data_IF_712260790027
#
_entry.id   IF_712260790027
#
_cell.length_a   1.000
_cell.length_b   1.000
_cell.length_c   1.000
_cell.angle_alpha   90.00
_cell.angle_beta   90.00
_cell.angle_gamma   90.00
#
_symmetry.space_group_name_H-M   'P 1'
#
loop_
_entity.id
_entity.type
_entity.pdbx_description
1 polymer ?
#
# COMPACT_ATOMS: atom_id res chain seq x y z
N UNK A 1 -11.47 21.45 25.34
CA UNK A 1 -10.53 21.29 24.46
C UNK A 1 -9.16 21.18 25.43
N UNK A 2 -9.15 19.78 25.74
CA UNK A 2 -7.65 19.97 26.23
C UNK A 2 -6.92 19.65 25.41
N UNK A 3 -5.99 21.15 26.03
CA UNK A 3 -4.14 20.95 25.80
C UNK A 3 -3.85 20.07 25.13
N UNK A 4 -3.28 19.94 23.65
CA UNK A 4 -2.32 19.09 23.44
C UNK A 4 -1.28 19.51 23.13
N UNK A 5 -0.53 18.41 24.23
CA UNK A 5 0.98 18.90 24.51
C UNK A 5 1.74 19.53 23.23
N UNK A 6 2.63 20.04 22.97
CA UNK A 6 3.37 20.54 21.84
C UNK A 6 3.78 19.06 21.18
N UNK A 7 4.39 17.51 21.77
CA UNK A 7 4.98 16.64 21.15
C UNK A 7 3.90 16.29 20.28
N UNK A 8 2.38 16.08 20.78
CA UNK A 8 1.42 15.66 20.09
C UNK A 8 1.28 16.55 19.22
N UNK A 9 0.81 17.69 19.00
CA UNK A 9 0.49 18.41 17.88
C UNK A 9 2.04 18.41 16.89
N UNK A 10 3.69 18.09 17.25
CA UNK A 10 4.01 18.33 16.16
C UNK A 10 4.16 16.68 15.19
N UNK A 11 3.42 15.82 16.04
CA UNK A 11 3.53 14.34 15.66
C UNK A 11 2.25 14.85 14.55
N UNK A 12 1.10 14.96 15.07
CA UNK A 12 -0.10 15.14 14.33
C UNK A 12 0.58 16.02 12.86
N UNK A 13 1.09 16.69 12.64
CA UNK A 13 1.37 17.59 11.60
C UNK A 13 2.64 16.88 10.91
N UNK A 14 3.62 16.07 10.99
CA UNK A 14 4.40 15.46 10.58
C UNK A 14 3.38 13.97 9.81
N UNK A 15 2.82 13.10 10.60
CA UNK A 15 1.58 12.01 9.93
C UNK A 15 1.09 12.47 8.85
N UNK A 16 -0.20 13.97 9.30
CA UNK A 16 -0.73 14.31 8.46
C UNK A 16 -0.24 14.74 7.54
N UNK A 17 1.05 15.80 7.19
CA UNK A 17 1.95 15.87 5.98
C UNK A 17 3.39 15.06 4.78
N UNK A 18 2.68 13.52 5.93
CA UNK A 18 2.93 12.04 5.34
C UNK A 18 2.01 11.85 4.39
N UNK A 19 0.87 11.24 5.02
CA UNK A 19 -0.24 11.00 4.25
C UNK A 19 -0.66 11.86 3.29
N UNK A 20 -0.58 13.29 2.97
CA UNK A 20 -1.01 14.05 2.45
C UNK A 20 0.29 13.98 0.74
N UNK A 21 1.44 14.15 1.31
CA UNK A 21 2.48 14.16 0.71
C UNK A 21 2.44 12.70 -0.58
N UNK A 22 2.22 11.00 -0.02
CA UNK A 22 2.09 10.13 -0.09
C UNK A 22 0.65 9.66 -1.02
N UNK A 23 -0.23 10.40 -0.60
CA UNK A 23 -1.09 10.18 -1.35
C UNK A 23 -1.24 11.22 -2.65
N UNK A 24 -0.67 12.36 -2.87
CA UNK A 24 -0.47 12.92 -4.69
C UNK A 24 0.71 11.75 -5.02
N UNK A 25 1.89 11.27 -4.17
CA UNK A 25 2.29 10.49 -4.83
C UNK A 25 1.87 9.35 -5.45
N UNK A 26 1.57 8.39 -4.63
CA UNK A 26 0.67 7.27 -4.57
C UNK A 26 -0.39 7.41 -5.89
N UNK A 27 -1.29 7.95 -5.58
CA UNK A 27 -2.07 8.44 -6.35
C UNK A 27 -1.85 8.39 -8.25
N UNK A 28 -0.47 9.10 -8.34
CA UNK A 28 -0.66 9.32 -9.41
C UNK A 28 0.82 8.31 -10.16
N UNK A 29 1.36 7.92 -9.29
CA UNK A 29 1.79 6.44 -9.79
C UNK A 29 0.86 5.27 -9.61
N UNK A 30 0.15 5.11 -9.17
CA UNK A 30 -0.76 4.16 -9.42
C UNK A 30 -2.02 3.90 -10.49
N UNK A 31 -2.45 5.27 -10.98
CA UNK A 31 -3.24 5.44 -11.66
C UNK A 31 -2.40 5.45 -12.82
N UNK A 32 -1.14 5.96 -13.53
CA UNK A 32 -0.64 5.97 -14.64
C UNK A 32 -0.68 4.57 -14.46
N UNK A 33 0.21 3.61 -13.70
CA UNK A 33 0.33 2.27 -14.19
C UNK A 33 -0.58 1.35 -14.63
N UNK A 34 -2.24 2.03 -14.24
CA UNK A 34 -3.22 1.47 -14.66
C UNK A 34 -3.62 1.35 -15.64
N UNK A 35 -3.43 2.96 -16.10
CA UNK A 35 -3.37 3.53 -17.44
C UNK A 35 -2.54 3.31 -18.65
N UNK A 36 -1.18 3.11 -17.79
CA UNK A 36 -0.23 2.76 -18.83
C UNK A 36 -0.50 1.22 -19.22
N UNK A 37 -1.04 0.54 -18.59
CA UNK A 37 -1.27 -1.23 -18.70
C UNK A 37 -2.64 -0.95 -19.55
N UNK A 38 -3.69 0.09 -19.71
CA UNK A 38 -4.91 -0.25 -20.10
C UNK A 38 -4.52 0.09 -21.68
N UNK A 39 -3.48 1.34 -21.92
CA UNK A 39 -3.53 2.11 -23.14
C UNK A 39 -2.55 1.33 -23.78
N UNK A 40 -1.63 0.70 -23.35
CA UNK A 40 -0.60 -0.55 -24.30
C UNK A 40 -0.60 -1.56 -24.23
N UNK A 41 -1.58 -2.26 -25.24
CA UNK A 41 -2.00 -3.71 -25.04
C UNK A 41 -0.68 -5.25 -24.96
N UNK A 42 0.46 -4.01 -25.92
CA UNK A 42 1.75 -5.29 -25.21
C UNK A 42 2.00 -5.09 -23.82
N UNK A 43 1.83 -4.66 -22.89
CA UNK A 43 1.81 -4.72 -21.18
C UNK A 43 1.11 -5.71 -20.47
N UNK A 44 -0.14 -5.90 -21.35
CA UNK A 44 -1.15 -7.03 -20.76
C UNK A 44 -0.90 -8.32 -20.63
N UNK A 45 -0.03 -8.33 -19.64
CA UNK A 45 0.40 -10.03 -18.83
C UNK A 45 -0.12 -10.22 -17.90
N UNK A 46 -0.33 -11.91 -17.98
CA UNK A 46 -1.24 -11.99 -16.11
C UNK A 46 -0.96 -11.30 -14.97
N UNK A 47 1.00 -11.30 -15.33
CA UNK A 47 1.20 -10.54 -14.01
C UNK A 47 1.11 -8.83 -13.98
N UNK A 48 1.37 -8.36 -15.27
CA UNK A 48 0.78 -6.84 -15.55
C UNK A 48 -0.44 -6.56 -14.83
N UNK A 49 -1.36 -7.30 -15.43
CA UNK A 49 -2.70 -7.27 -14.84
C UNK A 49 -2.77 -7.46 -13.38
N UNK A 50 -1.97 -8.37 -12.85
CA UNK A 50 -2.54 -8.85 -11.55
C UNK A 50 -1.73 -7.50 -10.70
N UNK A 51 -0.49 -6.67 -11.20
CA UNK A 51 0.09 -5.90 -10.64
C UNK A 51 -1.18 -4.34 -10.54
N UNK A 52 -1.70 -4.13 -11.37
CA UNK A 52 -3.05 -3.35 -11.70
C UNK A 52 -3.68 -3.56 -10.35
N UNK A 53 -4.15 -4.35 -10.56
CA UNK A 53 -5.38 -4.78 -9.28
C UNK A 53 -4.79 -4.08 -8.04
N UNK A 54 -3.45 -4.54 -7.97
CA UNK A 54 -2.80 -4.27 -6.58
C UNK A 54 -2.55 -2.85 -6.54
N UNK A 55 -2.50 -2.05 -7.89
CA UNK A 55 -2.10 -0.52 -7.88
C UNK A 55 -3.52 0.22 -7.20
N UNK A 56 -4.67 -0.69 -7.66
CA UNK A 56 -5.99 -0.35 -7.39
C UNK A 56 -6.46 -0.22 -6.11
N UNK A 57 -5.97 -1.35 -5.17
CA UNK A 57 -6.19 -1.60 -3.72
C UNK A 57 -5.15 -0.73 -3.45
N UNK A 58 -4.24 -0.40 -3.58
CA UNK A 58 -3.02 0.66 -2.83
C UNK A 58 -3.84 2.04 -3.26
N UNK A 59 -4.65 2.30 -4.38
CA UNK A 59 -5.32 3.69 -4.35
C UNK A 59 -6.20 3.90 -3.02
N UNK A 60 -6.94 2.66 -2.84
CA UNK A 60 -7.99 3.10 -2.37
C UNK A 60 -7.34 3.18 -0.46
N UNK A 61 -6.37 1.64 -0.40
CA UNK A 61 -5.77 2.60 0.92
C UNK A 61 -5.24 3.79 0.98
N UNK A 62 -4.75 4.55 0.11
CA UNK A 62 -4.04 5.83 0.24
C UNK A 62 -5.33 6.57 0.27
N UNK A 63 -6.62 6.60 -0.24
CA UNK A 63 -7.56 7.62 -0.56
C UNK A 63 -8.13 7.65 1.29
N UNK A 64 -8.43 6.41 1.87
CA UNK A 64 -8.49 5.75 3.52
C UNK A 64 -7.55 6.83 4.40
N UNK A 65 -6.69 6.85 4.44
CA UNK A 65 -5.62 7.50 4.67
C UNK A 65 -5.96 8.91 4.70
N UNK A 66 -6.77 9.44 4.17
CA UNK A 66 -7.06 11.01 3.66
C UNK A 66 -7.93 11.56 5.15
N UNK A 67 -9.11 10.44 5.05
CA UNK A 67 -10.20 10.73 6.40
C UNK A 67 -9.19 11.31 7.53
N UNK A 68 -8.42 9.99 7.70
CA UNK A 68 -7.38 10.41 8.95
C UNK A 68 -6.40 11.41 9.13
N UNK A 69 -5.75 11.88 8.09
CA UNK A 69 -5.24 13.47 7.69
C UNK A 69 -6.32 14.21 8.06
N UNK A 70 -7.62 14.53 7.69
CA UNK A 70 -8.97 15.17 8.07
C UNK A 70 -8.70 15.24 9.75
N UNK A 71 -8.97 14.13 10.32
CA UNK A 71 -9.01 14.01 11.62
C UNK A 71 -7.97 14.37 12.82
N UNK A 72 -6.64 14.34 12.03
CA UNK A 72 -5.62 14.56 13.11
C UNK A 72 -5.42 16.24 12.90
N UNK A 73 -6.13 16.99 11.52
CA UNK A 73 -5.70 18.54 11.60
C UNK A 73 -6.96 19.15 12.73
N UNK A 74 -8.03 18.43 12.48
CA UNK A 74 -9.39 18.71 13.36
C UNK A 74 -9.17 18.74 14.65
N UNK A 75 -8.44 17.84 14.94
CA UNK A 75 -8.02 17.11 16.74
C UNK A 75 -9.35 16.20 17.12
N UNK A 76 -10.07 16.01 15.96
CA UNK A 76 -11.93 15.13 16.11
C UNK A 76 -10.98 13.38 16.97
N UNK A 77 -11.28 13.17 17.87
CA UNK A 77 -11.09 11.66 18.43
C UNK A 77 -12.50 10.76 18.12
N UNK A 78 -12.01 9.65 17.44
CA UNK A 78 -13.46 8.92 17.15
C UNK A 78 -13.01 7.56 18.33
N UNK A 79 -14.07 6.76 18.50
CA UNK A 79 -14.54 5.65 19.37
C UNK A 79 -13.85 4.60 18.39
N UNK A 80 -13.11 3.68 19.35
CA UNK A 80 -12.74 2.29 18.51
C UNK A 80 -13.49 1.83 17.98
N UNK A 81 -14.57 1.59 17.97
CA UNK A 81 -15.71 0.79 17.25
C UNK A 81 -16.22 1.40 15.80
N UNK A 82 -15.74 2.75 15.65
CA UNK A 82 -16.15 3.15 14.69
C UNK A 82 -15.06 3.53 13.91
N UNK A 83 -14.11 3.36 14.58
CA UNK A 83 -12.41 3.29 13.69
C UNK A 83 -12.27 2.05 13.29
N UNK A 84 -12.64 0.95 13.93
CA UNK A 84 -12.74 -0.45 13.31
C UNK A 84 -13.59 -0.52 12.27
N UNK A 85 -14.68 0.02 12.22
CA UNK A 85 -15.64 -0.34 10.99
C UNK A 85 -15.25 0.37 9.81
N UNK A 86 -14.46 1.64 9.88
CA UNK A 86 -14.07 2.31 8.77
C UNK A 86 -12.81 1.22 8.14
N UNK A 87 -11.87 0.64 8.95
CA UNK A 87 -10.63 0.01 8.80
C UNK A 87 -11.46 -1.64 8.17
N UNK A 88 -12.67 -2.29 8.35
CA UNK A 88 -13.05 -3.41 8.24
C UNK A 88 -13.47 -3.21 7.14
N UNK A 89 -14.31 -1.91 6.31
CA UNK A 89 -14.44 -1.47 5.54
C UNK A 89 -13.58 -1.61 3.99
N UNK A 90 -12.79 -0.44 4.57
CA UNK A 90 -11.31 -1.01 3.64
C UNK A 90 -10.63 -1.89 3.05
N UNK A 91 -10.87 -3.26 4.18
CA UNK A 91 -10.34 -4.54 4.15
C UNK A 91 -11.49 -4.69 3.28
N UNK A 92 -12.18 -4.96 3.53
CA UNK A 92 -13.30 -5.72 2.32
C UNK A 92 -13.36 -5.14 0.83
N UNK A 93 -13.97 -3.80 1.00
CA UNK A 93 -13.35 -3.42 -0.45
C UNK A 93 -12.24 -4.04 -1.14
N UNK A 94 -11.14 -3.88 -0.65
CA UNK A 94 -10.10 -4.70 -1.31
C UNK A 94 -9.91 -5.84 -1.68
N UNK A 95 -10.84 -6.57 -0.51
CA UNK A 95 -10.81 -7.88 -0.58
C UNK A 95 -12.06 -8.49 -2.09
N UNK A 96 -13.19 -7.31 -2.52
CA UNK A 96 -13.81 -7.48 -3.13
C UNK A 96 -13.56 -7.52 -4.66
N UNK A 97 -12.41 -6.45 -4.23
CA UNK A 97 -11.88 -6.09 -6.06
C UNK A 97 -10.81 -7.55 -6.45
N UNK A 98 -10.22 -8.20 -5.26
CA UNK A 98 -9.81 -9.08 -5.55
C UNK A 98 -10.44 -10.37 -5.86
N UNK A 99 -11.73 -10.01 -5.61
CA UNK A 99 -12.76 -11.39 -6.02
C UNK A 99 -13.32 -11.25 -7.46
N UNK A 100 -13.53 -9.70 -7.98
CA UNK A 100 -13.83 -9.59 -9.01
C UNK A 100 -12.97 -10.17 -10.34
N UNK A 101 -11.83 -9.84 -10.40
CA UNK A 101 -10.90 -10.24 -11.47
C UNK A 101 -10.77 -12.09 -11.79
N UNK A 102 -11.75 -12.71 -11.18
CA UNK A 102 -11.72 -14.32 -10.78
C UNK A 102 -12.43 -15.26 -12.33
N UNK A 103 -12.56 -14.36 -13.65
CA UNK A 103 -13.23 -14.93 -14.08
C UNK A 103 -11.57 -15.13 -15.45
N UNK A 104 -10.26 -15.18 -15.47
CA UNK A 104 -9.13 -15.51 -16.17
C UNK A 104 -8.61 -16.52 -15.14
N UNK A 105 -9.32 -18.47 -16.47
CA UNK A 105 -8.47 -19.35 -16.04
C UNK A 105 -7.48 -20.15 -14.94
N UNK A 106 -7.70 -19.54 -13.94
CA UNK A 106 -6.74 -19.57 -12.91
C UNK A 106 -7.53 -19.86 -11.39
N UNK A 107 -8.96 -20.18 -11.59
CA UNK A 107 -9.89 -20.71 -10.38
C UNK A 107 -9.51 -20.51 -9.14
N UNK A 108 -9.00 -22.36 -9.66
CA UNK A 108 -8.43 -23.22 -8.45
C UNK A 108 -7.06 -22.67 -7.65
N UNK A 109 -6.33 -22.23 -8.65
CA UNK A 109 -5.30 -21.49 -7.24
C UNK A 109 -5.12 -20.41 -6.78
N UNK A 110 -6.59 -19.54 -7.17
CA UNK A 110 -6.68 -18.01 -6.54
C UNK A 110 -7.80 -18.93 -5.63
N UNK A 111 -8.81 -19.22 -5.71
CA UNK A 111 -9.73 -19.74 -4.74
C UNK A 111 -8.71 -20.38 -3.22
N UNK A 112 -7.67 -21.29 -3.59
CA UNK A 112 -7.24 -21.29 -2.23
C UNK A 112 -6.14 -20.57 -2.03
N UNK A 113 -5.47 -19.38 -2.99
CA UNK A 113 -4.77 -18.30 -2.11
C UNK A 113 -5.89 -17.43 -1.42
N UNK A 114 -7.36 -17.67 -1.50
CA UNK A 114 -7.83 -16.69 -0.80
C UNK A 114 -8.69 -17.11 0.27
N UNK A 115 -8.48 -18.51 0.96
CA UNK A 115 -9.26 -19.03 1.91
C UNK A 115 -8.35 -18.16 2.85
N UNK A 116 -7.05 -18.71 3.26
CA UNK A 116 -6.03 -18.08 4.32
C UNK A 116 -6.45 -16.74 4.32
N UNK A 117 -5.99 -15.97 3.80
CA UNK A 117 -6.58 -14.38 3.86
C UNK A 117 -8.01 -13.73 4.18
N UNK A 118 -9.19 -14.54 4.39
CA UNK A 118 -10.84 -14.39 3.93
C UNK A 118 -10.36 -14.82 5.98
N UNK A 119 -10.02 -16.09 6.11
CA UNK A 119 -10.27 -16.39 7.46
C UNK A 119 -9.04 -15.82 8.15
N UNK A 120 -8.43 -15.58 8.16
CA UNK A 120 -7.37 -14.96 8.97
C UNK A 120 -8.50 -13.29 9.51
N UNK A 121 -8.42 -12.52 8.11
CA UNK A 121 -9.19 -11.28 8.46
C UNK A 121 -10.64 -11.51 9.59
N UNK A 122 -10.90 -12.80 8.82
CA UNK A 122 -12.39 -12.88 9.60
C UNK A 122 -12.23 -12.86 10.67
N UNK A 123 -11.16 -13.66 11.43
CA UNK A 123 -10.58 -13.80 12.60
C UNK A 123 -10.63 -12.66 13.83
N UNK A 124 -9.18 -12.01 13.16
CA UNK A 124 -9.11 -10.46 13.90
C UNK A 124 -9.87 -10.12 13.78
N UNK A 125 -11.70 -9.62 12.42
CA UNK A 125 -12.24 -8.88 12.98
C UNK A 125 -12.84 -9.05 14.26
N UNK A 126 -13.70 -10.80 14.26
CA UNK A 126 -14.51 -10.95 15.26
C UNK A 126 -13.79 -10.76 16.43
N UNK A 127 -12.28 -11.17 16.80
CA UNK A 127 -12.12 -10.96 17.61
C UNK A 127 -11.61 -9.44 18.37
N UNK A 128 -11.32 -8.85 17.26
CA UNK A 128 -11.39 -6.96 17.46
C UNK A 128 -12.80 -6.55 18.24
N UNK A 129 -13.71 -7.13 17.39
CA UNK A 129 -15.13 -6.60 17.96
C UNK A 129 -15.38 -7.24 19.65
N UNK A 130 -15.47 -8.13 19.64
CA UNK A 130 -15.48 -8.89 21.04
C UNK A 130 -14.38 -8.11 21.93
N UNK A 131 -13.46 -7.71 22.12
CA UNK A 131 -12.33 -7.10 22.48
C UNK A 131 -12.57 -5.56 22.26
N UNK A 132 -13.53 -4.58 21.85
CA UNK A 132 -14.16 -3.19 21.82
C UNK A 132 -14.26 -2.52 22.72
N UNK A 133 -13.75 -1.89 23.10
CA UNK A 133 -13.62 -0.83 24.01
C UNK A 133 -14.46 0.90 23.60
N UNK A 134 -15.05 0.86 24.58
CA UNK A 134 -15.22 2.85 24.26
C UNK A 134 -14.04 3.63 24.69
N UNK A 135 -13.06 3.47 24.23
CA UNK A 135 -11.81 4.28 24.38
C UNK A 135 -11.88 5.47 23.25
N UNK A 136 -11.28 6.55 23.12
CA UNK A 136 -11.19 7.76 22.50
C UNK A 136 -9.56 7.15 21.91
N UNK A 137 -9.57 7.02 20.19
CA UNK A 137 -8.33 7.05 19.33
C UNK A 137 -7.85 8.15 18.69
N UNK A 138 -6.89 8.70 18.57
CA UNK A 138 -5.82 9.93 17.97
C UNK A 138 -5.80 9.55 16.52
N UNK A 139 -5.59 7.91 16.18
CA UNK A 139 -5.16 7.82 15.07
C UNK A 139 -5.89 6.78 14.54
N UNK A 140 -6.40 6.54 13.08
CA UNK A 140 -7.24 5.37 12.46
C UNK A 140 -6.41 4.91 11.65
N UNK A 141 -5.09 4.00 12.89
CA UNK A 141 -4.15 2.98 11.80
C UNK A 141 -4.58 1.48 12.73
N UNK A 142 -4.49 0.49 12.00
CA UNK A 142 -4.80 -0.69 12.33
C UNK A 142 -4.39 -1.41 13.48
N UNK A 143 -2.99 -0.96 14.56
CA UNK A 143 -2.53 -1.17 15.73
C UNK A 143 -3.11 -0.44 16.95
N UNK A 144 -3.41 0.82 16.64
CA UNK A 144 -3.60 1.93 17.37
C UNK A 144 -5.70 1.62 17.80
N UNK A 145 -6.36 0.92 16.36
CA UNK A 145 -7.93 1.03 16.62
C UNK A 145 -7.88 -0.14 17.81
N UNK A 146 -7.14 -0.92 17.67
CA UNK A 146 -7.35 -2.51 18.11
C UNK A 146 -7.06 -2.67 19.25
N UNK A 147 -7.53 -3.20 20.59
CA UNK A 147 -7.46 -3.40 21.96
C UNK A 147 -6.52 -4.10 21.88
N UNK A 148 -5.21 -3.48 22.78
CA UNK A 148 -4.09 -4.36 23.47
C UNK A 148 -3.80 -5.84 23.23
N UNK A 149 -4.57 -6.56 23.61
CA UNK A 149 -4.59 -8.01 22.92
C UNK A 149 -4.86 -8.60 21.76
N UNK A 150 -5.64 -7.79 20.90
CA UNK A 150 -6.16 -8.37 19.65
C UNK A 150 -4.73 -7.62 18.86
N UNK A 151 -4.46 -6.37 19.23
CA UNK A 151 -3.39 -5.82 18.39
C UNK A 151 -1.96 -6.44 18.87
N UNK A 152 -1.59 -7.09 19.62
CA UNK A 152 -0.77 -7.89 19.84
C UNK A 152 -0.41 -9.62 19.01
N UNK A 153 -1.70 -9.85 19.33
CA UNK A 153 -1.95 -11.04 18.06
C UNK A 153 -1.69 -10.91 16.75
N UNK A 154 -2.40 -9.83 16.36
CA UNK A 154 -2.22 -9.14 14.87
C UNK A 154 -1.01 -8.81 14.71
N UNK A 155 -0.44 -8.29 15.67
CA UNK A 155 1.44 -7.64 15.14
C UNK A 155 1.95 -9.10 14.63
N UNK A 156 1.99 -10.24 15.92
CA UNK A 156 3.00 -11.17 15.90
C UNK A 156 2.62 -11.95 14.72
N UNK A 157 1.31 -12.45 14.23
CA UNK A 157 0.70 -12.84 13.40
C UNK A 157 1.54 -12.06 11.50
N UNK A 158 1.44 -10.99 11.93
CA UNK A 158 2.22 -9.95 10.48
C UNK A 158 3.24 -10.59 10.18
N UNK A 159 4.25 -10.26 11.56
CA UNK A 159 5.65 -10.19 12.03
C UNK A 159 5.95 -11.47 11.05
N UNK A 160 5.35 -12.67 11.40
CA UNK A 160 5.75 -14.20 11.30
C UNK A 160 5.73 -14.62 9.91
N UNK A 161 4.12 -13.82 9.14
CA UNK A 161 3.72 -13.94 7.46
C UNK A 161 4.56 -12.75 7.11
N UNK A 162 5.22 -12.51 7.24
CA UNK A 162 6.34 -11.37 6.81
C UNK A 162 7.90 -11.95 6.79
N UNK A 163 8.33 -12.69 7.98
CA UNK A 163 9.66 -13.53 7.43
C UNK A 163 9.53 -14.95 6.80
N UNK A 164 8.23 -15.24 6.91
CA UNK A 164 7.81 -16.59 5.59
C UNK A 164 7.77 -15.73 4.39
N UNK A 165 7.68 -14.45 4.18
CA UNK A 165 7.56 -14.03 2.60
C UNK A 165 8.89 -13.84 2.48
N UNK A 166 9.52 -13.48 3.55
CA UNK A 166 11.73 -12.98 3.32
C UNK A 166 12.38 -14.62 3.24
N UNK A 167 12.07 -15.26 3.59
CA UNK A 167 12.57 -16.52 3.38
C UNK A 167 12.28 -17.27 2.00
N UNK A 168 10.93 -16.98 1.73
CA UNK A 168 10.46 -17.80 0.38
C UNK A 168 11.58 -16.93 -0.83
N UNK A 169 11.74 -15.47 -0.45
CA UNK A 169 12.19 -13.94 -1.68
C UNK A 169 13.42 -15.15 -1.38
N UNK A 170 14.48 -15.24 -0.34
CA UNK A 170 15.66 -15.66 -0.17
C UNK A 170 15.76 -16.86 -0.77
N UNK A 171 14.86 -17.70 -0.66
CA UNK A 171 15.02 -19.43 -0.96
C UNK A 171 15.16 -18.95 -2.86
N UNK A 172 13.68 -18.02 -3.37
CA UNK A 172 13.80 -18.18 -5.06
C UNK A 172 15.58 -17.73 -5.14
N UNK A 173 15.79 -16.21 -4.61
CA UNK A 173 17.08 -15.83 -5.25
C UNK A 173 18.29 -17.35 -5.40
N UNK A 174 18.04 -18.05 -4.10
CA UNK A 174 19.20 -19.32 -3.93
C UNK A 174 18.84 -20.04 -5.50
N UNK A 175 17.46 -20.07 -5.14
CA UNK A 175 17.24 -21.27 -6.57
C UNK A 175 17.85 -20.52 -7.66
N UNK A 176 17.77 -19.32 -8.10
CA UNK A 176 17.85 -18.36 -9.55
C UNK A 176 19.46 -18.48 -9.47
N UNK A 177 19.82 -18.21 -8.70
CA UNK A 177 21.51 -18.29 -8.19
C UNK A 177 21.91 -19.83 -8.52
N UNK A 178 21.57 -20.58 -8.26
CA UNK A 178 21.79 -22.38 -8.27
C UNK A 178 21.68 -22.47 -9.78
N UNK A 179 20.47 -22.56 -10.32
CA UNK A 179 20.66 -22.48 -11.65
C UNK A 179 20.93 -21.55 -12.71
N UNK A 180 21.48 -20.90 -11.78
CA UNK A 180 22.13 -19.51 -12.48
C UNK A 180 23.73 -19.98 -13.29
N UNK A 181 24.92 -20.81 -12.86
CA UNK A 181 25.70 -21.42 -13.86
C UNK A 181 25.89 -21.35 -14.68
N UNK A 182 24.68 -21.92 -15.84
CA UNK A 182 24.29 -21.82 -17.52
C UNK A 182 23.16 -20.34 -17.66
N UNK A 183 23.26 -19.52 -16.98
CA UNK A 183 21.93 -18.71 -17.41
C UNK A 183 22.62 -17.44 -18.30
N UNK A 184 21.30 -17.09 -19.50
CA UNK A 184 21.50 -15.86 -20.44
C UNK A 184 21.29 -14.31 -19.72
N UNK A 185 21.57 -13.68 -20.37
CA UNK A 185 21.30 -11.99 -20.35
C UNK A 185 20.12 -11.78 -19.33
N UNK A 186 18.76 -12.04 -19.89
CA UNK A 186 17.49 -12.47 -19.31
C UNK A 186 17.53 -12.99 -17.65
N UNK A 187 18.38 -14.17 -17.65
CA UNK A 187 18.02 -14.48 -15.91
C UNK A 187 18.16 -13.89 -14.96
N UNK A 188 19.70 -12.94 -15.80
CA UNK A 188 20.78 -12.31 -14.64
C UNK A 188 19.70 -11.22 -14.14
N UNK A 189 18.92 -10.33 -15.38
CA UNK A 189 18.10 -9.39 -15.17
C UNK A 189 17.04 -9.55 -14.47
N UNK A 190 16.56 -11.02 -14.46
CA UNK A 190 15.38 -11.35 -13.79
C UNK A 190 15.36 -11.50 -11.95
N UNK A 191 16.30 -11.92 -11.99
CA UNK A 191 17.48 -11.99 -10.44
C UNK A 191 17.79 -10.86 -10.26
N UNK A 192 18.11 -9.62 -10.88
CA UNK A 192 18.33 -8.35 -10.29
C UNK A 192 17.12 -7.57 -9.93
N UNK A 193 16.23 -7.73 -10.79
CA UNK A 193 14.83 -7.48 -10.17
C UNK A 193 14.19 -7.68 -8.69
N UNK A 194 14.13 -9.30 -8.66
CA UNK A 194 14.19 -10.03 -7.90
C UNK A 194 14.75 -9.36 -6.20
N UNK A 195 15.72 -9.02 -6.38
CA UNK A 195 16.83 -8.61 -5.09
C UNK A 195 16.05 -7.24 -5.03
N UNK A 196 16.05 -6.35 -5.77
CA UNK A 196 15.40 -4.67 -5.85
C UNK A 196 14.01 -5.04 -5.18
N UNK A 197 12.89 -5.73 -5.50
CA UNK A 197 11.80 -6.38 -4.80
C UNK A 197 11.94 -6.75 -3.20
N UNK A 198 12.96 -7.52 -3.31
CA UNK A 198 12.99 -7.77 -1.93
C UNK A 198 13.66 -6.33 -0.97
N UNK A 199 14.67 -5.75 -1.21
CA UNK A 199 14.85 -4.33 -0.96
C UNK A 199 13.72 -3.48 -0.26
N UNK A 200 12.89 -3.74 -1.55
CA UNK A 200 11.68 -2.60 -1.32
C UNK A 200 10.93 -3.36 -0.21
N UNK A 201 10.51 -4.33 -0.19
CA UNK A 201 9.74 -5.39 0.76
C UNK A 201 10.35 -4.66 2.08
N UNK A 202 11.60 -4.97 2.63
CA UNK A 202 12.30 -4.76 3.46
C UNK A 202 12.43 -3.49 4.32
N UNK A 203 12.35 -2.40 3.31
CA UNK A 203 12.92 -0.84 3.66
C UNK A 203 11.44 -0.80 3.69
N UNK A 204 10.14 -1.13 3.47
CA UNK A 204 8.51 -0.43 3.68
C UNK A 204 8.24 -1.38 4.51
N UNK A 205 7.41 -2.28 4.14
CA UNK A 205 6.77 -2.97 4.96
C UNK A 205 7.05 -3.96 5.96
N UNK A 206 8.00 -4.88 5.88
CA UNK A 206 8.74 -5.50 7.09
C UNK A 206 9.02 -4.49 8.03
N UNK A 207 9.68 -3.02 7.77
CA UNK A 207 10.06 -2.55 8.74
C UNK A 207 8.86 -1.53 9.66
N UNK A 208 7.78 -1.74 9.12
CA UNK A 208 6.60 -1.43 9.45
C UNK A 208 6.40 -1.96 10.79
N UNK A 209 5.66 -3.16 10.36
CA UNK A 209 5.54 -4.36 11.13
C UNK A 209 6.66 -4.51 12.18
N UNK A 210 7.74 -4.73 11.82
CA UNK A 210 8.84 -5.40 12.68
C UNK A 210 9.07 -4.02 13.78
N UNK A 211 8.72 -2.69 13.52
CA UNK A 211 9.15 -1.26 14.40
C UNK A 211 8.32 -1.36 15.22
N UNK A 212 7.35 -1.52 14.83
CA UNK A 212 5.70 -1.35 15.99
C UNK A 212 6.12 -2.56 17.59
N UNK A 213 6.29 -3.71 17.02
CA UNK A 213 6.82 -4.86 17.83
C UNK A 213 7.92 -4.30 18.77
N UNK A 214 9.50 -4.44 17.95
CA UNK A 214 10.45 -3.75 18.77
C UNK A 214 10.34 -2.63 19.63
N UNK A 215 9.42 -1.87 19.45
CA UNK A 215 9.12 -0.70 20.25
C UNK A 215 8.81 -1.14 21.90
N UNK A 216 7.76 -1.86 21.36
CA UNK A 216 6.90 -2.53 22.58
C UNK A 216 8.06 -3.37 23.19
N UNK A 217 8.74 -4.32 22.87
CA UNK A 217 9.85 -5.54 23.41
C UNK A 217 11.24 -4.59 23.85
N UNK A 218 11.17 -3.63 23.31
CA UNK A 218 12.36 -2.74 24.35
C UNK A 218 11.74 -2.27 25.58
N UNK A 219 10.48 -2.04 25.58
CA UNK A 219 10.10 -1.33 26.80
C UNK A 219 9.61 -0.19 26.81
N UNK A 220 9.81 0.66 25.17
CA UNK A 220 8.93 1.53 25.45
C UNK A 220 7.16 1.97 25.65
N UNK A 221 6.95 2.70 26.41
CA UNK A 221 5.41 2.94 26.87
C UNK A 221 4.70 4.19 27.03
N UNK A 222 3.80 4.47 26.74
CA UNK A 222 2.89 5.37 26.73
C UNK A 222 2.70 6.83 25.44
N UNK A 223 3.18 7.94 25.69
CA UNK A 223 3.19 8.97 24.75
C UNK A 223 4.27 8.49 23.85
N UNK A 224 5.22 7.96 24.00
CA UNK A 224 6.38 7.53 22.74
C UNK A 224 6.08 6.41 22.21
N UNK A 225 5.83 5.52 22.99
CA UNK A 225 5.03 4.34 22.08
C UNK A 225 4.28 4.81 21.32
N UNK A 226 3.03 5.42 21.18
CA UNK A 226 2.05 6.17 20.68
C UNK A 226 2.84 6.85 19.22
N UNK A 227 3.88 7.77 19.32
CA UNK A 227 4.39 8.45 18.54
C UNK A 227 5.26 7.72 17.68
N UNK A 228 6.14 6.71 17.97
CA UNK A 228 6.45 6.10 17.10
C UNK A 228 5.88 4.64 16.11
N UNK A 229 5.08 4.64 17.13
CA UNK A 229 3.80 3.43 16.39
C UNK A 229 2.91 4.46 15.37
N UNK A 230 2.66 5.41 15.46
CA UNK A 230 2.03 6.63 14.75
C UNK A 230 2.72 6.51 13.49
N UNK A 231 3.99 7.31 13.21
CA UNK A 231 5.39 7.11 12.38
C UNK A 231 5.55 6.07 11.19
N UNK A 232 5.14 4.93 12.24
CA UNK A 232 5.26 3.68 11.20
C UNK A 232 4.69 3.77 10.09
N UNK A 233 3.44 4.71 10.11
CA UNK A 233 2.48 5.04 9.12
C UNK A 233 3.43 5.43 7.56
N UNK A 234 4.73 5.80 7.75
CA UNK A 234 5.67 6.80 6.35
C UNK A 234 5.98 5.20 6.20
N UNK A 235 6.13 3.98 6.68
CA UNK A 235 6.67 3.03 5.93
C UNK A 235 5.17 2.00 4.93
N UNK A 236 4.41 2.12 5.91
CA UNK A 236 3.45 1.69 4.98
C UNK A 236 3.04 2.72 3.67
N UNK A 237 2.99 3.76 3.93
CA UNK A 237 2.82 4.77 2.52
C UNK A 237 3.50 4.67 1.75
N UNK A 238 4.93 4.29 1.94
CA UNK A 238 5.89 3.82 0.67
C UNK A 238 5.16 2.23 0.18
N UNK A 239 4.88 1.72 0.61
CA UNK A 239 4.35 0.67 0.25
C UNK A 239 3.51 0.65 -0.68
N UNK A 240 2.13 1.59 -0.41
CA UNK A 240 1.36 1.39 -1.01
C UNK A 240 1.37 2.59 -2.14
N UNK A 241 2.76 3.67 -2.24
CA UNK A 241 2.65 4.59 -3.21
C UNK A 241 3.98 4.07 -4.45
N UNK A 242 5.08 2.93 -3.74
CA UNK A 242 6.39 2.41 -4.52
C UNK A 242 6.14 1.85 -5.79
N UNK A 243 5.33 0.83 -6.10
CA UNK A 243 4.38 0.13 -7.20
C UNK A 243 5.25 0.70 -8.42
N UNK A 244 4.63 1.94 -9.13
CA UNK A 244 4.85 2.17 -10.49
C UNK A 244 6.30 2.55 -10.44
N UNK A 245 6.61 2.90 -9.55
CA UNK A 245 8.35 3.95 -9.52
C UNK A 245 9.06 2.75 -9.86
N UNK A 246 9.17 1.59 -8.94
CA UNK A 246 9.78 0.20 -8.93
C UNK A 246 9.74 0.11 -10.32
N UNK A 247 8.27 -0.22 -10.93
CA UNK A 247 8.57 -0.76 -12.51
C UNK A 247 9.21 0.17 -13.32
N UNK A 248 8.94 1.42 -13.41
CA UNK A 248 9.77 2.60 -14.62
C UNK A 248 10.84 2.83 -14.54
N UNK A 249 11.50 2.38 -13.20
CA UNK A 249 12.95 1.63 -12.56
C UNK A 249 13.59 1.03 -13.06
N UNK A 250 13.01 -0.35 -12.79
CA UNK A 250 13.32 -1.48 -13.52
C UNK A 250 13.26 -2.23 -14.72
N UNK A 251 12.32 -1.24 -15.58
CA UNK A 251 12.14 -1.49 -17.06
C UNK A 251 12.10 -0.39 -18.15
N UNK A 252 12.89 -0.36 -18.87
CA UNK A 252 13.20 1.23 -19.82
C UNK A 252 11.95 0.31 -20.99
N UNK A 253 11.29 -0.76 -21.10
CA UNK A 253 9.96 -1.12 -22.13
C UNK A 253 9.09 -0.04 -21.11
N UNK A 254 8.76 -0.48 -19.89
CA UNK A 254 7.79 0.49 -19.03
C UNK A 254 7.59 2.23 -19.34
N UNK A 255 9.26 2.32 -19.34
CA UNK A 255 9.84 3.77 -19.38
C UNK A 255 9.36 4.42 -20.34
N UNK A 256 9.70 4.13 -21.50
CA UNK A 256 9.75 4.26 -22.83
C UNK A 256 8.37 4.63 -23.08
N UNK A 257 7.15 3.56 -23.21
CA UNK A 257 6.03 3.38 -23.24
C UNK A 257 4.91 4.29 -22.20
N UNK A 258 6.12 4.77 -21.24
CA UNK A 258 5.03 5.59 -20.33
C UNK A 258 5.58 7.26 -20.71
N UNK A 259 6.57 7.23 -21.09
CA UNK A 259 7.26 8.72 -21.89
C UNK A 259 5.83 8.93 -22.88
N UNK A 260 6.03 7.99 -24.10
CA UNK A 260 5.33 7.75 -25.34
C UNK A 260 3.72 8.47 -24.71
N UNK A 261 3.13 8.15 -23.85
CA UNK A 261 1.76 7.44 -23.48
C UNK A 261 1.27 9.15 -23.33
N UNK A 262 2.40 9.88 -22.41
CA UNK A 262 2.12 11.38 -21.78
C UNK A 262 2.76 12.61 -23.07
N UNK A 263 3.38 12.10 -23.71
CA UNK A 263 3.74 13.01 -25.73
C UNK A 263 2.89 12.81 -26.37
N UNK A 264 1.96 12.00 -26.25
CA UNK A 264 0.44 11.72 -26.85
C UNK A 264 -0.78 12.53 -26.23
N UNK A 265 -0.40 12.61 -25.15
CA UNK A 265 -1.74 13.33 -24.46
C UNK A 265 -1.38 14.82 -24.33
N UNK A 266 -0.03 15.13 -24.02
CA UNK A 266 0.16 16.47 -24.42
C UNK A 266 0.04 17.03 -25.96
N UNK A 267 0.15 16.28 -26.82
CA UNK A 267 -0.49 16.97 -28.38
C UNK A 267 -1.71 16.73 -28.84
N UNK A 268 -2.67 15.99 -27.97
CA UNK A 268 -4.16 15.77 -27.82
C UNK A 268 -4.96 16.72 -27.21
N UNK A 269 -3.98 17.75 -26.29
CA UNK A 269 -4.85 19.11 -25.35
C UNK A 269 -4.11 20.28 -26.30
N UNK A 270 -3.03 20.21 -26.89
CA UNK A 270 -3.04 21.42 -27.75
C UNK A 270 -3.66 21.56 -29.08
N UNK A 271 -3.75 20.24 -29.31
CA UNK A 271 -5.09 20.07 -30.77
C UNK A 271 -6.68 20.59 -30.04
N UNK A 272 -6.84 20.05 -29.01
CA UNK A 272 -8.23 20.55 -28.34
C UNK A 272 -8.07 22.14 -28.47
N UNK A 273 -7.34 22.64 -27.85
CA UNK A 273 -6.66 24.35 -27.32
C UNK A 273 -7.11 24.74 -28.88
N UNK A 274 -6.27 24.70 -30.14
CA UNK A 274 -6.59 24.87 -30.87
C UNK A 274 -7.61 24.98 -32.01
N UNK A 275 -8.22 24.26 -32.09
CA UNK A 275 -9.58 23.85 -32.22
C UNK A 275 -10.36 25.42 -31.44
N UNK A 276 -10.55 25.34 -30.12
CA UNK A 276 -11.08 25.99 -29.26
C UNK A 276 -10.73 27.77 -29.39
N UNK A 277 -9.84 27.98 -29.52
CA UNK A 277 -9.38 29.44 -30.32
C UNK A 277 -9.86 29.78 -31.66
N UNK A 278 -9.79 28.85 -32.57
CA UNK A 278 -10.18 29.06 -33.86
C UNK A 278 -11.32 29.58 -34.21
N UNK A 279 -12.19 28.60 -33.26
CA UNK A 279 -13.83 29.06 -33.12
C UNK A 279 -14.33 30.59 -32.75
N UNK A 280 -13.05 30.56 -31.65
CA UNK A 280 -13.34 32.01 -30.70
C UNK A 280 -13.07 33.15 -31.68
N UNK A 281 -12.23 33.05 -33.08
CA UNK A 281 -11.68 33.79 -33.56
C UNK A 281 -12.70 34.11 -34.79
N UNK A 282 -13.50 33.53 -34.86
CA UNK A 282 -14.77 33.44 -36.41
C UNK A 282 -16.32 33.65 -35.61
N UNK A 283 -16.59 34.13 -34.56
CA UNK A 283 -17.51 34.80 -33.91
C UNK A 283 -16.97 36.10 -33.82
#
# INVERSE_FOLDING_TARGET
MAQLSRFQLINQVIVASEIIFFNIFGLFGNVNLILLTYFKPQLRSKSSILQCIQCFSHIICLLFELPNSALLFTGIQLRRPAMMLILVIDLYIMLLNITMYRNVETKKYISFSLVFPIAYSTFIVIYGYVKADDQYVLFCNPPLSMHPDVQSVWLICNVLINFIVLILFIALVLIFRAKGRRANRTSRRLAQRLKLSIIIFVFSWFIAELGGHVFKAIGLQGDLLAFLQSNMVFFVLICYSQSFYSIVWKSSEYRNMFVEMWRCADKFSTTTTTVVSTIHSKL
#
